data_IF_841307509206
#
_entry.id   IF_841307509206
#
_cell.length_a   1.000
_cell.length_b   1.000
_cell.length_c   1.000
_cell.angle_alpha   90.00
_cell.angle_beta   90.00
_cell.angle_gamma   90.00
#
_symmetry.space_group_name_H-M   'P 1'
#
loop_
_entity.id
_entity.type
_entity.pdbx_description
1 polymer ?
#
# COMPACT_ATOMS: atom_id res chain seq x y z
N UNK A 1 13.59 24.17 -1.78
CA UNK A 1 14.67 23.39 -1.15
C UNK A 1 15.90 23.84 -2.31
N UNK A 2 16.25 24.77 -2.58
CA UNK A 2 17.16 25.30 -3.59
C UNK A 2 18.60 25.86 -3.58
N UNK A 3 18.73 25.89 -1.96
CA UNK A 3 20.01 26.54 -1.48
C UNK A 3 20.43 25.47 0.11
N UNK A 4 21.84 25.62 -0.17
CA UNK A 4 22.61 25.10 0.88
C UNK A 4 22.49 24.24 1.65
N UNK A 5 23.00 22.85 1.66
CA UNK A 5 23.89 21.88 2.61
C UNK A 5 23.38 21.18 3.89
N UNK A 6 22.14 20.75 3.31
CA UNK A 6 21.94 19.58 4.68
C UNK A 6 22.37 18.01 3.37
N UNK A 7 23.65 17.53 4.02
CA UNK A 7 23.84 16.28 3.63
C UNK A 7 23.31 15.46 4.83
N UNK A 8 22.37 14.29 3.96
CA UNK A 8 21.58 13.30 4.76
C UNK A 8 22.93 12.32 5.60
N UNK A 9 23.31 12.30 6.91
CA UNK A 9 23.94 11.96 7.79
C UNK A 9 23.38 11.26 8.71
N UNK A 10 22.16 10.23 8.89
CA UNK A 10 21.62 9.48 9.71
C UNK A 10 23.11 8.73 10.67
N UNK A 11 23.10 8.75 12.20
CA UNK A 11 23.98 8.29 13.12
C UNK A 11 23.55 7.06 13.72
N UNK A 12 21.96 7.62 14.28
CA UNK A 12 21.25 6.44 15.65
C UNK A 12 21.44 4.74 15.03
N UNK A 13 20.90 3.72 15.60
CA UNK A 13 20.64 2.51 15.46
C UNK A 13 19.17 2.09 14.82
N UNK A 14 18.39 3.14 14.75
CA UNK A 14 17.03 3.03 14.05
C UNK A 14 16.71 3.28 12.19
N UNK A 15 16.10 2.49 12.19
CA UNK A 15 16.04 2.61 10.79
C UNK A 15 14.59 2.36 10.47
N UNK A 16 13.61 3.33 9.44
CA UNK A 16 12.91 3.23 9.04
C UNK A 16 12.91 2.48 7.73
N UNK A 17 12.14 2.02 6.99
CA UNK A 17 12.00 1.16 5.91
C UNK A 17 10.36 1.84 5.04
N UNK A 18 10.39 2.52 4.06
CA UNK A 18 9.47 2.20 3.45
C UNK A 18 9.92 2.46 1.38
N UNK A 19 8.57 2.58 0.61
CA UNK A 19 8.16 2.09 -0.61
C UNK A 19 8.71 3.66 -1.36
N UNK A 20 9.03 3.11 -2.46
CA UNK A 20 8.89 4.25 -3.70
C UNK A 20 7.51 4.57 -4.07
N UNK A 21 7.27 5.88 -4.73
CA UNK A 21 5.87 5.98 -5.49
C UNK A 21 6.02 6.28 -6.84
N UNK A 22 4.42 5.36 -7.06
CA UNK A 22 3.73 5.29 -8.68
C UNK A 22 4.13 7.19 -8.82
N UNK A 23 3.62 8.01 -8.46
CA UNK A 23 3.50 9.13 -8.82
C UNK A 23 4.90 10.06 -8.73
N UNK A 24 5.46 10.58 -9.43
CA UNK A 24 6.53 11.04 -9.28
C UNK A 24 6.83 13.07 -10.04
N UNK A 25 7.46 13.22 -9.55
CA UNK A 25 8.12 14.59 -10.31
C UNK A 25 8.65 14.55 -11.37
N UNK A 26 8.06 15.30 -11.87
CA UNK A 26 8.79 15.25 -14.08
C UNK A 26 9.77 16.46 -13.92
N UNK A 27 11.08 16.09 -14.42
CA UNK A 27 11.97 17.01 -14.95
C UNK A 27 13.09 17.08 -14.05
N UNK A 28 14.42 17.45 -13.69
CA UNK A 28 15.74 17.05 -13.04
C UNK A 28 16.79 18.22 -13.07
N UNK A 29 17.80 17.95 -12.81
CA UNK A 29 19.21 18.26 -12.28
C UNK A 29 20.47 17.49 -13.35
N UNK A 30 21.01 17.85 -14.20
CA UNK A 30 22.27 16.83 -14.94
C UNK A 30 23.46 16.56 -13.75
N UNK A 31 23.29 17.03 -12.50
CA UNK A 31 24.42 16.51 -11.78
C UNK A 31 23.41 15.95 -10.57
N UNK A 32 24.73 15.02 -10.76
CA UNK A 32 24.47 13.86 -9.87
C UNK A 32 25.57 13.54 -8.61
N UNK A 33 24.68 13.42 -7.47
CA UNK A 33 25.82 13.80 -6.28
C UNK A 33 25.89 12.39 -5.70
N UNK A 34 27.31 11.82 -6.12
CA UNK A 34 27.67 10.17 -5.76
C UNK A 34 27.86 10.17 -4.29
N UNK A 35 28.50 11.03 -3.64
CA UNK A 35 28.34 10.97 -2.39
C UNK A 35 27.27 11.03 -1.43
N UNK A 36 25.86 11.43 -1.52
CA UNK A 36 24.44 10.98 -1.48
C UNK A 36 23.88 9.54 -2.22
N UNK A 37 24.93 9.05 -2.70
CA UNK A 37 24.47 7.13 -2.85
C UNK A 37 24.45 6.39 -2.01
N UNK A 38 23.45 5.35 -1.77
CA UNK A 38 23.30 4.40 -1.11
C UNK A 38 24.38 3.83 -0.89
N UNK A 39 25.27 3.59 -1.93
CA UNK A 39 26.57 2.73 -2.27
C UNK A 39 28.01 2.90 -0.93
N UNK A 40 27.98 4.57 -1.08
CA UNK A 40 28.72 4.71 0.04
C UNK A 40 28.71 4.26 1.54
N UNK A 41 27.21 3.59 1.60
CA UNK A 41 27.14 3.17 2.93
C UNK A 41 27.16 1.89 3.16
N UNK A 42 27.42 1.33 1.49
CA UNK A 42 27.48 -0.02 1.95
C UNK A 42 29.15 -0.52 1.64
N UNK A 43 29.13 -2.10 1.91
CA UNK A 43 30.94 -2.02 1.50
C UNK A 43 30.67 -2.07 -0.13
N UNK A 44 32.22 -2.05 -0.58
CA UNK A 44 32.55 -1.59 -1.97
C UNK A 44 31.65 -2.95 -2.78
N UNK A 45 32.46 -4.17 -2.56
CA UNK A 45 31.52 -5.36 -3.11
C UNK A 45 30.30 -5.18 -3.39
N UNK A 46 29.06 -4.88 -2.21
CA UNK A 46 27.70 -4.87 -2.37
C UNK A 46 27.31 -3.27 -3.12
N UNK A 47 28.19 -2.37 -2.84
CA UNK A 47 27.80 -1.65 -4.07
C UNK A 47 27.92 -1.84 -4.97
N UNK A 48 28.86 -2.47 -5.50
CA UNK A 48 29.07 -2.44 -7.17
C UNK A 48 27.73 -3.97 -7.25
N UNK A 49 27.48 -4.32 -6.52
CA UNK A 49 26.27 -5.76 -6.57
C UNK A 49 25.03 -5.24 -6.66
N UNK A 50 24.80 -3.98 -6.48
CA UNK A 50 23.64 -2.79 -5.93
C UNK A 50 23.80 -2.36 -7.47
N UNK A 51 24.77 -1.59 -8.12
CA UNK A 51 24.64 -0.73 -9.30
C UNK A 51 24.53 -1.42 -10.87
N UNK A 52 25.36 -3.00 -10.49
CA UNK A 52 25.16 -3.57 -11.30
C UNK A 52 23.68 -4.37 -11.46
N UNK A 53 23.19 -5.04 -10.23
CA UNK A 53 21.59 -4.91 -10.61
C UNK A 53 20.68 -3.62 -11.10
N UNK A 54 20.75 -2.27 -10.55
CA UNK A 54 20.11 -1.47 -11.10
C UNK A 54 20.16 -1.03 -12.76
N UNK A 55 21.28 -1.19 -13.27
CA UNK A 55 21.55 -1.83 -14.88
C UNK A 55 21.06 -3.04 -15.56
N UNK A 56 20.70 -4.06 -14.33
CA UNK A 56 20.31 -5.28 -15.24
C UNK A 56 18.18 -4.69 -15.32
N UNK A 57 18.04 -4.15 -14.23
CA UNK A 57 16.54 -3.71 -14.22
C UNK A 57 16.18 -2.50 -15.56
N UNK A 58 16.70 -1.58 -14.98
CA UNK A 58 16.95 -0.32 -16.44
C UNK A 58 16.78 -1.36 -17.70
N UNK A 59 18.08 -2.10 -18.06
CA UNK A 59 17.65 -2.80 -19.18
C UNK A 59 16.28 -4.16 -19.75
N UNK A 60 16.37 -4.31 -18.58
CA UNK A 60 14.75 -5.14 -18.74
C UNK A 60 13.87 -4.34 -19.40
N UNK A 61 13.73 -2.68 -18.65
CA UNK A 61 12.45 -1.74 -18.60
C UNK A 61 12.85 -1.56 -20.67
N UNK A 62 13.97 -1.27 -21.00
CA UNK A 62 14.04 -1.32 -22.20
C UNK A 62 13.86 -1.80 -23.06
N UNK A 63 14.16 -3.74 -22.92
CA UNK A 63 13.76 -5.05 -23.45
C UNK A 63 12.43 -4.85 -23.89
N UNK A 64 11.73 -4.36 -23.52
CA UNK A 64 10.10 -4.70 -23.20
C UNK A 64 9.60 -5.88 -22.53
N UNK A 65 10.87 -6.88 -21.50
CA UNK A 65 11.28 -7.89 -20.70
C UNK A 65 9.65 -7.36 -19.95
N UNK A 66 9.48 -6.21 -19.49
CA UNK A 66 8.52 -5.79 -18.46
C UNK A 66 7.04 -4.98 -18.91
N UNK A 67 6.05 -5.52 -18.70
CA UNK A 67 4.92 -4.76 -18.86
C UNK A 67 3.97 -4.23 -17.55
N UNK A 68 3.08 -3.35 -17.40
CA UNK A 68 2.23 -2.84 -16.58
C UNK A 68 0.89 -2.38 -16.88
N UNK A 69 0.09 -2.69 -16.12
CA UNK A 69 -1.54 -2.62 -16.94
C UNK A 69 -1.48 -3.23 -18.40
N UNK A 70 -0.71 -4.08 -19.23
CA UNK A 70 -0.57 -4.35 -20.32
C UNK A 70 0.16 -3.38 -21.46
N UNK A 71 0.61 -2.68 -20.44
CA UNK A 71 1.50 -1.20 -21.64
C UNK A 71 3.48 -1.92 -21.53
N UNK A 72 4.06 -1.87 -22.38
CA UNK A 72 5.16 -1.98 -21.90
C UNK A 72 5.99 -0.87 -21.30
N UNK A 73 6.58 -1.28 -20.40
CA UNK A 73 7.35 -0.13 -19.58
C UNK A 73 8.37 0.67 -20.00
N UNK A 74 8.33 0.65 -21.46
CA UNK A 74 9.57 1.06 -22.24
C UNK A 74 8.80 2.05 -22.97
N UNK A 75 6.94 2.21 -23.29
CA UNK A 75 6.30 2.92 -23.58
C UNK A 75 6.23 4.00 -22.92
N UNK A 76 5.96 3.91 -21.27
CA UNK A 76 5.49 4.33 -20.05
C UNK A 76 6.32 6.28 -20.11
N UNK A 77 5.76 7.20 -19.80
CA UNK A 77 6.09 8.66 -20.06
C UNK A 77 7.06 8.70 -19.59
N UNK A 78 7.59 8.07 -18.26
CA UNK A 78 8.29 8.24 -17.06
C UNK A 78 9.70 7.57 -17.49
N UNK A 79 9.62 6.72 -18.54
CA UNK A 79 10.65 6.19 -19.01
C UNK A 79 11.44 6.30 -20.27
N UNK A 80 10.68 7.59 -20.76
CA UNK A 80 11.29 8.37 -22.23
C UNK A 80 13.08 8.37 -22.18
N UNK A 81 12.88 8.94 -21.03
CA UNK A 81 14.56 10.12 -20.74
C UNK A 81 15.26 8.48 -19.54
N UNK A 82 14.90 7.27 -19.39
CA UNK A 82 16.03 6.97 -18.27
C UNK A 82 17.33 6.72 -19.25
N UNK A 83 18.22 7.14 -18.88
CA UNK A 83 19.61 6.63 -19.55
C UNK A 83 20.58 6.18 -18.44
N UNK A 84 21.09 5.63 -18.89
CA UNK A 84 22.68 4.85 -18.57
C UNK A 84 23.44 6.09 -17.49
N UNK A 85 23.22 7.02 -16.84
CA UNK A 85 24.21 7.60 -16.18
C UNK A 85 24.51 7.01 -14.87
N UNK A 86 25.59 7.87 -14.01
CA UNK A 86 26.05 7.28 -12.76
C UNK A 86 25.16 6.69 -12.44
N UNK A 87 24.01 6.72 -11.76
CA UNK A 87 23.01 5.78 -11.05
C UNK A 87 23.09 4.73 -11.11
N UNK A 88 23.49 4.25 -12.56
CA UNK A 88 23.53 2.86 -12.88
C UNK A 88 24.91 2.45 -13.58
N UNK A 89 25.78 3.29 -12.92
CA UNK A 89 27.24 2.70 -13.25
C UNK A 89 27.65 3.70 -14.73
N UNK A 90 26.89 4.29 -15.58
CA UNK A 90 27.01 4.83 -16.73
C UNK A 90 27.90 6.11 -16.83
N UNK A 91 27.91 6.87 -17.57
CA UNK A 91 28.15 8.08 -18.08
C UNK A 91 27.50 9.34 -18.49
N UNK A 92 26.13 8.80 -18.64
CA UNK A 92 24.95 9.78 -19.63
C UNK A 92 25.04 11.05 -19.31
N UNK A 93 25.08 12.22 -20.02
CA UNK A 93 25.54 13.34 -19.36
C UNK A 93 24.05 14.43 -19.79
N UNK A 94 23.12 13.32 -20.38
CA UNK A 94 21.61 14.06 -20.49
C UNK A 94 20.72 13.24 -19.14
N UNK A 95 21.13 12.65 -18.31
CA UNK A 95 20.38 11.88 -17.28
C UNK A 95 20.21 13.06 -16.08
N UNK A 96 18.54 13.03 -15.81
CA UNK A 96 18.06 14.02 -14.71
C UNK A 96 18.17 13.74 -13.33
N UNK A 97 17.97 14.56 -12.48
CA UNK A 97 17.96 13.91 -10.66
C UNK A 97 17.19 14.71 -10.41
N UNK A 98 16.97 14.13 -9.26
CA UNK A 98 16.21 14.85 -7.89
C UNK A 98 16.54 13.80 -7.15
N UNK A 99 16.82 14.47 -5.70
CA UNK A 99 16.90 13.90 -4.55
C UNK A 99 15.62 12.37 -4.37
N UNK A 100 16.24 11.31 -3.96
CA UNK A 100 14.55 10.95 -3.64
C UNK A 100 13.22 11.10 -3.45
N UNK A 101 13.41 11.86 -1.88
CA UNK A 101 12.08 12.45 -1.59
C UNK A 101 11.55 13.56 -1.86
N UNK A 102 12.47 13.97 -2.74
CA UNK A 102 11.96 14.81 -3.68
C UNK A 102 11.34 14.61 -5.13
N UNK A 103 11.62 13.66 -5.75
CA UNK A 103 11.33 12.99 -6.63
C UNK A 103 9.68 11.90 -6.28
N UNK A 104 9.78 11.85 -5.06
CA UNK A 104 8.74 10.82 -4.85
C UNK A 104 7.20 11.60 -4.18
N UNK A 105 5.94 11.13 -4.85
CA UNK A 105 4.87 12.35 -4.85
C UNK A 105 3.38 11.77 -4.51
N UNK A 106 3.87 10.46 -4.08
CA UNK A 106 2.64 9.56 -4.06
C UNK A 106 2.37 9.71 -2.30
N UNK A 107 1.32 8.99 -1.92
CA UNK A 107 0.33 8.80 -0.61
C UNK A 107 1.56 9.13 0.75
N UNK A 108 2.66 8.23 0.98
CA UNK A 108 3.80 8.45 1.97
C UNK A 108 4.13 9.49 2.05
N UNK A 109 4.49 10.58 0.69
CA UNK A 109 5.61 11.48 0.66
C UNK A 109 4.29 13.03 0.78
N UNK A 110 2.99 12.40 0.19
CA UNK A 110 1.74 13.62 0.65
C UNK A 110 1.81 13.71 1.82
N UNK A 111 1.96 12.83 2.61
CA UNK A 111 1.23 12.56 3.92
C UNK A 111 2.71 13.54 4.99
N UNK A 112 3.78 12.86 4.38
CA UNK A 112 5.18 13.54 5.04
C UNK A 112 4.52 15.01 4.99
N UNK A 113 4.45 16.00 3.67
CA UNK A 113 4.42 17.19 3.18
C UNK A 113 6.17 17.82 3.72
N UNK A 114 6.31 18.82 2.62
CA UNK A 114 7.51 19.19 2.70
C UNK A 114 8.06 19.46 4.63
N UNK A 115 7.55 20.06 5.62
CA UNK A 115 8.07 19.63 6.54
C UNK A 115 8.21 18.20 7.03
N UNK A 116 7.61 16.98 6.45
CA UNK A 116 8.04 15.71 7.28
C UNK A 116 9.08 15.52 6.29
N UNK A 117 9.02 15.78 5.06
CA UNK A 117 10.47 15.79 3.95
C UNK A 117 11.53 16.31 4.49
N UNK A 118 11.45 17.47 5.42
CA UNK A 118 12.73 18.31 5.59
C UNK A 118 13.46 17.39 6.67
N UNK A 119 12.64 16.82 8.06
CA UNK A 119 12.94 16.42 8.89
C UNK A 119 13.32 14.91 8.89
N UNK A 120 12.92 13.96 7.99
CA UNK A 120 13.58 13.13 7.44
C UNK A 120 15.26 13.27 6.88
N UNK A 121 15.27 14.34 6.11
CA UNK A 121 16.58 15.00 5.50
C UNK A 121 16.98 14.92 6.90
N UNK A 122 17.26 15.51 8.10
CA UNK A 122 17.63 15.90 9.05
C UNK A 122 17.87 14.80 10.11
N UNK A 123 16.63 13.96 10.20
CA UNK A 123 17.19 13.02 11.01
C UNK A 123 18.23 12.68 11.33
N UNK A 124 18.40 12.14 12.62
CA UNK A 124 19.66 11.06 13.19
C UNK A 124 19.29 9.84 12.89
N UNK A 125 18.36 9.66 12.31
CA UNK A 125 17.45 8.28 12.07
C UNK A 125 17.64 7.68 10.61
N UNK A 126 17.88 6.42 10.51
CA UNK A 126 18.10 6.01 8.75
C UNK A 126 16.53 5.85 8.39
N UNK A 127 16.27 5.77 7.14
CA UNK A 127 15.29 5.61 6.29
C UNK A 127 15.51 5.31 5.15
N UNK A 128 15.42 4.36 4.56
CA UNK A 128 15.38 3.95 3.14
C UNK A 128 14.40 3.69 2.27
N UNK A 129 14.15 3.70 1.08
CA UNK A 129 12.99 3.37 -0.11
C UNK A 129 13.33 2.47 -1.17
N UNK A 130 12.23 1.41 -0.70
CA UNK A 130 12.21 0.22 -1.86
C UNK A 130 11.75 0.72 -3.15
N UNK A 131 12.87 0.24 -4.34
CA UNK A 131 12.43 0.75 -5.30
C UNK A 131 12.59 -0.58 -6.23
N UNK A 132 11.80 -0.59 -7.40
CA UNK A 132 11.48 -1.68 -8.67
C UNK A 132 12.91 -1.44 -9.11
N UNK A 133 13.10 -0.04 -9.71
CA UNK A 133 14.27 0.08 -10.48
C UNK A 133 15.73 0.17 -9.38
N UNK A 134 15.55 1.09 -8.22
CA UNK A 134 17.22 1.36 -8.01
C UNK A 134 17.13 0.27 -6.70
N UNK A 135 16.46 -0.80 -6.33
CA UNK A 135 16.67 -1.49 -5.00
C UNK A 135 16.41 -0.76 -3.56
N UNK A 136 17.30 -0.58 -3.07
CA UNK A 136 17.45 0.32 -1.62
C UNK A 136 17.86 2.14 -2.29
N UNK A 137 17.20 3.23 -1.54
CA UNK A 137 17.63 4.18 -1.87
C UNK A 137 17.72 5.07 -0.77
N UNK A 138 18.67 6.36 -0.86
CA UNK A 138 18.67 7.49 0.54
C UNK A 138 17.57 8.19 0.49
N UNK A 139 17.10 8.96 1.09
CA UNK A 139 15.84 10.04 0.84
C UNK A 139 16.90 10.95 -0.14
N UNK A 140 18.41 11.49 0.05
CA UNK A 140 18.84 12.41 -0.58
C UNK A 140 19.78 12.19 -2.26
N UNK A 141 19.79 10.52 -2.25
CA UNK A 141 20.09 9.79 -3.43
C UNK A 141 19.50 9.98 -4.71
N UNK A 142 20.20 10.86 -6.04
CA UNK A 142 19.88 11.29 -6.73
C UNK A 142 19.40 10.18 -7.67
N UNK A 143 18.05 10.67 -8.10
CA UNK A 143 17.43 9.44 -9.18
C UNK A 143 16.90 10.36 -10.14
N UNK A 144 16.62 9.11 -11.24
CA UNK A 144 15.95 9.81 -12.51
C UNK A 144 14.43 9.86 -12.20
N UNK A 145 13.89 10.19 -13.45
CA UNK A 145 12.37 9.86 -13.62
C UNK A 145 12.40 8.00 -14.00
N UNK A 146 11.44 7.51 -13.12
CA UNK A 146 11.02 6.42 -13.78
C UNK A 146 9.37 6.05 -13.64
N UNK A 147 8.46 4.57 -14.23
CA UNK A 147 7.93 4.06 -13.64
C UNK A 147 8.58 2.56 -13.82
N UNK A 148 8.21 1.80 -13.03
CA UNK A 148 9.19 0.21 -11.98
C UNK A 148 8.50 -0.37 -11.19
N UNK A 149 7.32 -0.34 -11.47
CA UNK A 149 5.96 -1.29 -10.58
C UNK A 149 6.93 -2.50 -9.65
N UNK A 150 6.59 -2.85 -9.07
CA UNK A 150 7.04 -3.92 -7.77
C UNK A 150 5.47 -4.81 -7.66
N UNK A 151 5.02 -6.22 -8.36
CA UNK A 151 3.79 -6.96 -8.30
C UNK A 151 4.05 -7.64 -7.93
N UNK A 152 3.61 -8.79 -6.95
CA UNK A 152 3.63 -10.27 -6.58
C UNK A 152 4.05 -10.84 -7.86
N UNK A 153 5.29 -11.99 -8.08
CA UNK A 153 5.89 -12.86 -9.15
C UNK A 153 6.19 -12.07 -10.25
N UNK A 154 6.12 -10.99 -10.29
CA UNK A 154 6.77 -9.94 -12.07
C UNK A 154 8.23 -10.56 -11.57
N UNK A 155 8.71 -10.02 -13.34
CA UNK A 155 10.50 -10.19 -13.73
C UNK A 155 11.28 -9.46 -12.48
N UNK A 156 10.55 -8.24 -12.20
CA UNK A 156 11.04 -7.27 -11.26
C UNK A 156 11.46 -7.85 -9.72
N UNK A 157 10.71 -8.39 -9.45
CA UNK A 157 10.35 -9.01 -7.81
C UNK A 157 11.52 -10.00 -7.44
N UNK A 158 11.51 -10.66 -8.85
CA UNK A 158 12.23 -12.15 -8.88
C UNK A 158 13.56 -11.56 -8.97
N UNK A 159 13.79 -10.48 -9.89
CA UNK A 159 15.37 -10.21 -10.04
C UNK A 159 16.15 -10.04 -8.69
N UNK A 160 15.10 -9.15 -7.86
CA UNK A 160 15.45 -8.48 -6.60
C UNK A 160 15.94 -9.69 -5.56
N UNK A 161 14.51 -10.39 -5.68
CA UNK A 161 14.65 -11.99 -4.79
C UNK A 161 15.23 -13.11 -5.18
N UNK A 162 16.18 -13.13 -6.39
CA UNK A 162 17.19 -13.97 -6.60
C UNK A 162 18.49 -14.30 -6.00
N UNK A 163 18.78 -14.88 -5.37
CA UNK A 163 19.84 -15.68 -4.33
C UNK A 163 19.79 -14.53 -3.19
N UNK A 164 18.60 -14.11 -2.90
CA UNK A 164 18.68 -12.96 -1.29
C UNK A 164 19.08 -11.94 -1.89
N UNK A 165 19.57 -11.12 -3.40
CA UNK A 165 20.02 -10.09 -3.73
C UNK A 165 19.62 -9.10 -2.79
N UNK A 166 18.74 -8.50 -2.72
CA UNK A 166 18.20 -7.33 -1.90
C UNK A 166 18.13 -7.21 -0.30
N UNK A 167 17.96 -8.46 -0.02
CA UNK A 167 18.23 -9.25 1.66
C UNK A 167 19.60 -9.03 2.28
N UNK A 168 20.35 -8.94 0.78
CA UNK A 168 22.50 -9.06 1.81
C UNK A 168 22.53 -7.54 1.10
N UNK A 169 22.23 -6.95 -0.08
CA UNK A 169 22.42 -5.44 0.08
C UNK A 169 21.67 -4.74 1.56
N UNK A 170 20.67 -5.05 2.27
CA UNK A 170 20.25 -4.58 3.83
C UNK A 170 20.97 -5.04 4.50
N UNK A 171 21.43 -6.37 5.06
CA UNK A 171 21.81 -6.66 6.07
C UNK A 171 23.50 -6.31 5.93
N UNK A 172 24.06 -5.82 4.67
CA UNK A 172 25.08 -5.19 4.71
C UNK A 172 25.21 -3.57 5.30
N UNK A 173 24.12 -3.00 4.80
CA UNK A 173 23.66 -1.70 5.45
C UNK A 173 23.64 -1.82 6.84
N UNK A 174 22.83 -2.27 7.16
CA UNK A 174 22.45 -2.44 9.10
C UNK A 174 24.11 -3.01 9.49
N UNK A 175 24.64 -4.19 9.24
CA UNK A 175 25.82 -4.57 9.79
C UNK A 175 26.71 -2.69 9.57
N UNK A 176 26.66 -2.39 8.74
CA UNK A 176 28.04 -1.28 8.41
C UNK A 176 27.83 -0.09 8.85
N UNK A 177 26.13 0.06 9.18
CA UNK A 177 25.33 1.21 10.18
C UNK A 177 25.38 1.04 11.62
N UNK A 178 25.53 -0.13 12.05
CA UNK A 178 24.81 -0.31 13.50
C UNK A 178 24.07 -0.77 13.55
N UNK A 179 22.49 -0.45 12.53
CA UNK A 179 21.53 -0.36 13.19
C UNK A 179 20.83 -1.87 13.87
N UNK A 180 20.34 -2.05 14.63
CA UNK A 180 19.65 -2.93 15.80
C UNK A 180 17.50 -2.40 15.87
N UNK A 181 17.28 -1.96 15.24
CA UNK A 181 15.86 -1.63 15.39
C UNK A 181 15.43 -1.22 13.87
N UNK A 182 14.40 -2.24 13.26
CA UNK A 182 13.64 -1.21 12.23
C UNK A 182 12.14 -1.48 11.93
N UNK A 183 11.86 -0.34 11.45
CA UNK A 183 10.31 -0.61 11.44
C UNK A 183 9.93 -0.19 10.07
N UNK A 184 9.80 -1.30 9.81
CA UNK A 184 8.22 -1.70 7.98
C UNK A 184 7.14 -0.86 7.85
N UNK A 185 7.77 0.01 6.92
CA UNK A 185 6.10 0.70 6.53
C UNK A 185 6.28 0.18 5.29
N UNK A 186 6.52 -0.67 4.51
CA UNK A 186 6.40 -1.04 3.32
C UNK A 186 4.99 -1.17 2.81
N UNK A 187 4.35 -1.35 3.70
CA UNK A 187 2.51 -1.81 3.73
C UNK A 187 1.79 -2.57 2.76
N UNK A 188 2.69 -3.27 1.59
CA UNK A 188 1.83 -4.20 0.11
C UNK A 188 3.37 -5.00 0.91
N UNK A 189 2.91 -6.20 0.53
CA UNK A 189 3.37 -7.67 0.55
C UNK A 189 4.10 -7.40 -0.52
N UNK A 190 3.77 -7.24 -1.72
CA UNK A 190 4.71 -7.57 -2.93
C UNK A 190 6.21 -6.89 -2.69
N UNK A 191 6.25 -5.47 -1.88
CA UNK A 191 7.40 -4.84 -1.48
C UNK A 191 8.02 -5.76 -0.34
N UNK A 192 7.28 -6.25 0.61
CA UNK A 192 8.09 -6.78 2.05
C UNK A 192 8.51 -7.82 1.83
N UNK A 193 8.07 -8.82 0.93
CA UNK A 193 8.36 -10.19 0.25
C UNK A 193 9.56 -10.15 -0.55
N UNK A 194 10.33 -8.97 -1.10
CA UNK A 194 11.13 -8.87 -1.26
C UNK A 194 12.41 -9.42 -0.44
N UNK A 195 12.21 -8.98 0.42
CA UNK A 195 13.03 -9.34 1.70
C UNK A 195 12.76 -10.37 2.48
N UNK A 196 13.73 -10.94 2.66
CA UNK A 196 13.34 -12.64 3.68
C UNK A 196 14.09 -12.27 4.78
N UNK A 197 13.18 -11.58 5.59
CA UNK A 197 12.89 -10.83 6.91
C UNK A 197 13.96 -11.69 8.08
N UNK A 198 13.39 -12.77 7.94
CA UNK A 198 13.82 -14.48 8.47
C UNK A 198 15.18 -14.64 8.51
N UNK A 199 16.07 -14.65 7.37
CA UNK A 199 17.37 -14.44 6.83
C UNK A 199 17.97 -13.43 7.49
N UNK A 200 17.38 -12.22 7.39
CA UNK A 200 17.81 -11.03 7.91
C UNK A 200 17.75 -11.13 9.30
N UNK A 201 16.88 -10.98 9.96
CA UNK A 201 16.60 -10.77 11.67
C UNK A 201 17.95 -12.04 12.15
N UNK A 202 18.08 -13.62 11.44
CA UNK A 202 18.89 -14.23 12.30
C UNK A 202 20.29 -13.44 11.91
N UNK A 203 20.83 -12.95 10.30
CA UNK A 203 22.16 -12.38 10.09
C UNK A 203 22.67 -11.09 10.52
N UNK A 204 21.89 -10.17 10.77
CA UNK A 204 22.10 -8.95 11.93
C UNK A 204 21.57 -9.08 13.78
N UNK A 205 20.78 -9.75 13.92
CA UNK A 205 20.18 -10.03 15.17
C UNK A 205 19.38 -8.34 15.39
N UNK A 206 18.90 -7.91 14.16
CA UNK A 206 18.09 -6.36 14.10
C UNK A 206 16.66 -6.89 14.75
N UNK A 207 15.91 -6.41 15.52
CA UNK A 207 14.42 -6.08 15.76
C UNK A 207 13.86 -5.86 14.88
N UNK A 208 13.14 -6.45 14.46
CA UNK A 208 11.81 -5.59 13.03
C UNK A 208 10.55 -5.67 13.53
N UNK A 209 10.19 -4.41 13.46
CA UNK A 209 8.53 -4.16 13.84
C UNK A 209 8.17 -4.07 12.51
N UNK A 210 6.88 -4.74 11.97
CA UNK A 210 5.86 -4.58 10.88
C UNK A 210 4.53 -3.75 11.70
N UNK A 211 5.16 -2.49 10.34
CA UNK A 211 3.67 -1.53 10.65
C UNK A 211 2.21 -2.00 10.11
N UNK A 212 1.32 -2.26 11.28
CA UNK A 212 0.17 -2.04 10.34
C UNK A 212 -0.60 -0.68 10.95
N UNK A 213 -2.38 -0.77 10.43
CA UNK A 213 -2.84 0.47 10.88
C UNK A 213 -4.44 0.24 11.08
N UNK A 214 -5.17 0.46 12.43
CA UNK A 214 -6.37 0.23 12.24
C UNK A 214 -6.95 0.83 11.40
N UNK A 215 -6.44 1.68 10.09
CA UNK A 215 -7.42 2.74 9.63
C UNK A 215 -7.38 2.26 8.32
N UNK A 216 -6.33 1.62 7.69
CA UNK A 216 -6.77 0.62 6.30
C UNK A 216 -5.67 0.08 6.01
N UNK A 217 -5.20 -0.86 4.78
CA UNK A 217 -3.86 -2.04 4.51
C UNK A 217 -3.70 -1.48 2.62
N UNK A 218 -2.52 -1.69 2.47
CA UNK A 218 -1.96 -2.01 1.35
C UNK A 218 -1.72 -0.47 1.10
N UNK A 219 -1.78 -0.18 -0.52
CA UNK A 219 -1.26 1.11 -0.25
C UNK A 219 -1.47 2.27 0.31
N UNK A 220 -2.96 2.48 1.32
CA UNK A 220 -3.80 3.80 1.69
C UNK A 220 -2.73 3.81 2.92
N UNK A 221 -2.46 2.44 3.62
CA UNK A 221 -2.03 2.27 5.01
C UNK A 221 -0.23 3.86 5.23
N UNK A 222 0.31 3.52 3.81
CA UNK A 222 1.24 4.33 3.44
C UNK A 222 0.84 5.75 3.48
N UNK A 223 -0.32 6.55 3.65
CA UNK A 223 -0.77 7.77 4.08
C UNK A 223 -0.40 7.56 5.75
N UNK A 224 -1.17 6.96 6.95
CA UNK A 224 -1.07 6.85 7.99
C UNK A 224 0.60 6.45 8.94
N UNK A 225 1.29 5.83 7.78
CA UNK A 225 2.85 5.84 7.91
C UNK A 225 3.66 7.05 7.98
N UNK A 226 3.32 7.64 6.65
CA UNK A 226 3.70 9.06 6.67
C UNK A 226 3.14 9.87 7.50
N UNK A 227 2.16 10.49 8.05
CA UNK A 227 1.67 10.94 9.06
C UNK A 227 2.34 10.95 10.34
N UNK A 228 2.11 9.80 10.83
CA UNK A 228 3.09 9.22 11.91
C UNK A 228 4.35 9.51 11.85
N UNK A 229 5.49 9.30 10.50
CA UNK A 229 6.81 9.52 11.32
C UNK A 229 6.37 11.25 11.08
N UNK A 230 5.71 11.86 10.00
CA UNK A 230 5.91 13.64 10.47
C UNK A 230 5.75 14.26 12.07
N UNK A 231 4.52 13.33 12.00
CA UNK A 231 4.53 14.24 13.50
C UNK A 231 4.62 13.45 14.86
N UNK A 232 5.84 12.13 14.88
CA UNK A 232 5.62 11.61 16.11
C UNK A 232 7.30 10.90 16.15
N UNK A 233 7.82 10.24 15.37
CA UNK A 233 8.74 9.27 14.97
C UNK A 233 9.82 10.04 14.65
N UNK A 234 10.08 11.02 14.10
CA UNK A 234 10.91 11.95 13.61
C UNK A 234 11.37 12.71 14.44
N UNK A 235 10.36 12.95 15.86
CA UNK A 235 10.92 14.02 16.69
C UNK A 235 11.44 12.80 18.40
N UNK A 236 11.23 11.77 17.89
CA UNK A 236 11.37 10.88 19.11
C UNK A 236 13.02 10.73 19.44
N UNK A 237 13.93 10.27 20.61
CA UNK A 237 15.16 10.01 20.45
C UNK A 237 15.28 8.48 20.12
N UNK A 238 16.43 8.28 19.73
CA UNK A 238 17.28 6.64 20.01
C UNK A 238 16.32 5.90 20.69
N UNK A 239 16.03 6.44 21.92
CA UNK A 239 16.11 5.30 23.12
C UNK A 239 14.02 5.20 23.24
N UNK A 240 13.70 6.19 22.87
CA UNK A 240 12.18 6.39 22.68
C UNK A 240 11.75 5.40 21.72
N UNK A 241 12.64 5.21 20.59
CA UNK A 241 12.08 4.51 19.46
C UNK A 241 12.65 3.12 20.08
N UNK A 242 13.68 2.88 20.94
CA UNK A 242 14.43 1.74 21.23
C UNK A 242 13.22 1.22 22.22
N UNK A 243 12.44 1.99 22.98
CA UNK A 243 11.87 1.53 24.28
C UNK A 243 9.85 0.97 23.50
N UNK A 244 9.93 1.03 22.03
CA UNK A 244 8.60 0.40 21.55
C UNK A 244 8.88 -1.08 21.41
N UNK A 245 8.21 -1.64 21.81
CA UNK A 245 7.57 -3.08 21.84
C UNK A 245 6.79 -3.46 20.92
N UNK A 246 7.29 -4.94 20.64
CA UNK A 246 6.05 -5.63 19.99
C UNK A 246 4.43 -5.25 20.42
N UNK A 247 3.46 -4.99 19.64
CA UNK A 247 1.99 -4.60 20.16
C UNK A 247 1.91 -3.13 20.78
N UNK A 248 3.00 -2.33 20.94
CA UNK A 248 2.78 -1.04 20.94
C UNK A 248 1.91 -0.47 19.91
N UNK A 249 0.80 0.86 20.07
CA UNK A 249 0.20 1.36 19.28
C UNK A 249 0.58 3.17 19.70
N UNK A 250 0.94 3.71 18.38
CA UNK A 250 0.88 5.05 18.68
C UNK A 250 -0.49 5.47 17.29
N UNK A 251 -0.82 6.32 17.97
CA UNK A 251 -1.99 6.75 16.73
C UNK A 251 -2.82 5.47 16.72
N UNK A 252 -2.99 5.58 14.73
CA UNK A 252 -3.64 4.00 14.79
C UNK A 252 -2.99 3.31 14.11
N UNK A 253 -1.51 3.34 14.33
CA UNK A 253 -0.65 2.39 13.57
C UNK A 253 0.21 1.70 14.91
N UNK A 254 0.11 0.37 14.96
CA UNK A 254 0.33 -0.79 15.36
C UNK A 254 1.96 -1.78 15.21
N UNK A 255 2.56 -1.61 16.17
CA UNK A 255 3.58 -1.96 15.75
C UNK A 255 3.76 -3.83 16.69
N UNK A 256 4.14 -5.01 15.06
CA UNK A 256 4.51 -5.91 15.23
C UNK A 256 5.53 -6.66 14.97
N UNK A 257 5.85 -7.74 15.97
CA UNK A 257 7.01 -8.78 15.23
C UNK A 257 6.50 -9.75 14.68
N UNK A 258 5.49 -9.92 13.70
CA UNK A 258 5.02 -10.93 12.94
C UNK A 258 4.21 -10.21 12.02
N UNK A 259 4.91 -10.65 10.41
CA UNK A 259 4.36 -10.13 9.35
C UNK A 259 2.89 -9.75 9.25
N UNK A 260 2.34 -10.14 9.73
CA UNK A 260 0.58 -10.00 9.82
C UNK A 260 0.51 -9.53 10.88
N UNK A 261 -1.01 -8.77 10.26
CA UNK A 261 -2.01 -8.09 11.39
C UNK A 261 -3.04 -8.57 11.98
N UNK A 262 -3.74 -7.71 12.97
CA UNK A 262 -4.88 -8.84 13.83
C UNK A 262 -5.88 -8.87 12.94
N UNK A 263 -6.11 -10.05 13.26
CA UNK A 263 -7.73 -10.73 12.63
C UNK A 263 -8.84 -9.98 12.38
N UNK A 264 -8.64 -8.87 13.32
CA UNK A 264 -9.80 -8.13 13.80
C UNK A 264 -9.71 -7.07 12.28
N UNK A 265 -8.53 -6.47 11.93
CA UNK A 265 -7.62 -5.58 10.84
C UNK A 265 -8.47 -5.74 9.47
N UNK A 266 -7.55 -4.62 8.75
CA UNK A 266 -8.28 -4.88 7.54
C UNK A 266 -6.31 -5.61 6.87
N UNK A 267 -7.22 -6.53 5.80
CA UNK A 267 -6.01 -7.00 5.50
C UNK A 267 -5.64 -6.33 3.70
N UNK A 268 -4.65 -6.84 3.06
CA UNK A 268 -4.45 -6.40 1.76
C UNK A 268 -5.16 -7.39 1.03
N UNK A 269 -5.38 -9.09 1.24
CA UNK A 269 -5.65 -9.83 0.47
C UNK A 269 -7.14 -9.42 0.23
N UNK A 270 -8.08 -8.93 1.77
CA UNK A 270 -9.22 -8.07 1.21
C UNK A 270 -9.59 -7.13 0.19
N UNK A 271 -8.96 -6.24 0.47
CA UNK A 271 -8.43 -5.27 -0.89
C UNK A 271 -9.03 -5.72 -2.53
N UNK A 272 -7.98 -7.17 -2.58
CA UNK A 272 -7.57 -7.31 -3.66
C UNK A 272 -9.49 -8.49 -4.09
N UNK A 273 -9.80 -8.89 -3.10
CA UNK A 273 -10.72 -10.13 -3.01
C UNK A 273 -12.28 -8.93 -3.63
N UNK A 274 -12.36 -7.73 -2.57
CA UNK A 274 -13.60 -7.13 -3.20
C UNK A 274 -13.19 -5.85 -4.55
N UNK A 275 -11.90 -5.74 -4.85
CA UNK A 275 -11.80 -5.17 -5.99
C UNK A 275 -11.78 -6.27 -7.23
N UNK A 276 -11.34 -7.60 -7.17
CA UNK A 276 -11.80 -8.17 -7.62
C UNK A 276 -13.40 -8.65 -7.95
N UNK A 277 -14.25 -8.56 -7.03
CA UNK A 277 -15.49 -8.98 -6.69
C UNK A 277 -16.14 -7.71 -7.69
N UNK A 278 -15.82 -6.29 -7.59
CA UNK A 278 -16.16 -5.36 -8.00
C UNK A 278 -16.10 -5.57 -9.92
N UNK A 279 -15.29 -6.46 -10.45
CA UNK A 279 -15.28 -6.59 -11.52
C UNK A 279 -16.38 -6.97 -12.52
N UNK A 280 -16.72 -8.21 -11.82
CA UNK A 280 -18.34 -8.81 -11.96
C UNK A 280 -19.51 -7.75 -12.15
N UNK A 281 -19.47 -6.19 -11.91
CA UNK A 281 -20.49 -5.78 -11.93
C UNK A 281 -21.29 -5.30 -13.03
N UNK A 282 -20.40 -4.90 -13.90
CA UNK A 282 -20.74 -4.45 -15.73
C UNK A 282 -21.45 -5.88 -16.28
N UNK A 283 -21.71 -6.91 -15.95
CA UNK A 283 -21.93 -8.18 -16.14
C UNK A 283 -23.12 -9.36 -15.63
N UNK A 284 -23.65 -8.27 -13.86
CA UNK A 284 -24.05 -8.98 -13.24
C UNK A 284 -26.00 -9.01 -13.35
N UNK A 285 -26.31 -9.59 -13.47
CA UNK A 285 -28.25 -9.33 -13.41
C UNK A 285 -28.57 -8.76 -12.43
N UNK A 286 -29.65 -8.08 -12.87
CA UNK A 286 -30.17 -7.11 -11.72
C UNK A 286 -31.66 -7.72 -11.46
N UNK A 287 -31.94 -7.36 -10.17
CA UNK A 287 -33.44 -7.75 -9.86
C UNK A 287 -33.72 -7.06 -8.60
N UNK A 288 -35.37 -6.79 -8.80
CA UNK A 288 -36.23 -6.00 -8.22
C UNK A 288 -36.05 -6.50 -6.35
N UNK A 289 -35.77 -5.38 -5.83
CA UNK A 289 -35.30 -5.96 -3.95
C UNK A 289 -36.61 -7.15 -3.30
N UNK A 290 -37.68 -7.49 -4.11
CA UNK A 290 -38.30 -8.77 -3.50
C UNK A 290 -38.03 -10.07 -3.87
N UNK A 291 -37.18 -9.73 -5.22
CA UNK A 291 -36.64 -11.48 -5.88
C UNK A 291 -35.14 -11.42 -5.24
N UNK A 292 -34.43 -10.89 -4.00
CA UNK A 292 -33.31 -11.13 -4.27
C UNK A 292 -33.70 -12.34 -2.53
N UNK A 293 -33.98 -12.38 -1.96
CA UNK A 293 -34.37 -13.35 -0.53
C UNK A 293 -34.43 -15.09 -1.29
N UNK A 294 -35.20 -15.04 -2.81
CA UNK A 294 -34.82 -15.90 -3.77
C UNK A 294 -33.86 -16.38 -4.19
N UNK A 295 -33.38 -15.50 -4.70
CA UNK A 295 -32.61 -15.20 -5.40
C UNK A 295 -30.96 -15.75 -4.42
N UNK A 296 -30.81 -15.42 -3.31
CA UNK A 296 -29.74 -15.54 -2.75
C UNK A 296 -30.17 -17.14 -1.63
N UNK A 297 -31.43 -17.76 -1.53
CA UNK A 297 -31.37 -19.19 -1.17
C UNK A 297 -32.13 -18.77 0.39
N UNK A 298 -32.62 -17.65 0.21
CA UNK A 298 -32.97 -17.50 1.88
C UNK A 298 -34.48 -17.94 1.90
N UNK A 299 -34.66 -18.33 3.01
CA UNK A 299 -36.33 -19.00 3.44
C UNK A 299 -37.00 -17.84 3.18
N UNK A 300 -38.80 -18.26 2.74
CA UNK A 300 -39.40 -17.16 3.05
C UNK A 300 -39.74 -16.79 4.48
N UNK A 301 -39.88 -17.82 4.99
CA UNK A 301 -39.85 -17.67 6.94
C UNK A 301 -38.71 -16.57 7.38
N UNK A 302 -37.62 -16.59 7.01
CA UNK A 302 -36.60 -15.54 7.32
C UNK A 302 -37.30 -13.80 6.91
N UNK A 303 -38.13 -13.53 6.38
CA UNK A 303 -38.62 -12.49 5.32
C UNK A 303 -39.89 -11.79 5.57
N UNK A 304 -40.91 -12.71 6.89
CA UNK A 304 -42.48 -12.48 7.04
C UNK A 304 -42.29 -11.47 7.66
N UNK A 305 -41.31 -10.40 7.86
CA UNK A 305 -41.39 -8.93 8.63
C UNK A 305 -40.84 -8.20 7.89
N UNK A 306 -40.18 -8.50 6.82
CA UNK A 306 -39.20 -7.34 6.03
C UNK A 306 -40.45 -6.64 4.98
N UNK A 307 -40.58 -5.24 5.20
CA UNK A 307 -41.44 -4.64 4.38
C UNK A 307 -40.66 -4.22 3.23
N UNK A 308 -40.89 -4.73 2.36
CA UNK A 308 -40.40 -4.48 0.96
C UNK A 308 -41.45 -3.52 -0.21
N UNK A 309 -42.29 -2.96 0.87
CA UNK A 309 -43.48 -2.01 0.04
C UNK A 309 -42.68 -0.75 -0.44
N UNK A 310 -41.28 -0.17 0.37
CA UNK A 310 -40.69 0.60 0.07
C UNK A 310 -39.72 -0.02 -1.17
N UNK A 311 -40.72 -0.01 -2.27
CA UNK A 311 -40.07 0.07 -3.33
C UNK A 311 -39.37 1.64 -4.01
N UNK A 312 -37.97 1.17 -3.05
CA UNK A 312 -37.50 2.55 -3.80
C UNK A 312 -37.15 3.26 -4.59
N UNK A 313 -37.62 4.04 -4.80
CA UNK A 313 -37.44 5.03 -6.18
C UNK A 313 -37.05 4.32 -7.12
N UNK A 314 -37.54 3.12 -7.74
CA UNK A 314 -37.04 2.08 -8.50
C UNK A 314 -35.79 1.61 -9.10
N UNK A 315 -34.63 1.59 -8.05
CA UNK A 315 -33.19 0.90 -7.67
C UNK A 315 -33.75 -0.30 -7.92
N UNK A 316 -32.40 -1.21 -8.62
CA UNK A 316 -32.45 -2.49 -8.97
C UNK A 316 -31.24 -3.00 -8.12
N UNK A 317 -31.20 -4.34 -7.80
CA UNK A 317 -29.92 -4.60 -7.04
C UNK A 317 -29.19 -5.82 -7.52
N UNK A 318 -28.46 -6.05 -7.87
CA UNK A 318 -27.39 -6.85 -7.70
C UNK A 318 -26.58 -7.37 -6.73
N UNK A 319 -25.62 -8.36 -7.20
CA UNK A 319 -24.63 -9.47 -6.21
C UNK A 319 -23.63 -9.84 -7.03
N UNK A 320 -22.12 -9.82 -6.42
CA UNK A 320 -21.04 -10.08 -7.02
C UNK A 320 -21.42 -12.17 -6.21
N UNK A 321 -20.32 -12.89 -6.89
CA UNK A 321 -20.27 -13.83 -5.91
C UNK A 321 -19.35 -14.20 -4.71
N UNK A 322 -18.62 -13.31 -4.38
CA UNK A 322 -17.96 -12.96 -3.27
C UNK A 322 -19.24 -12.31 -2.50
N UNK A 323 -19.99 -11.66 -2.68
CA UNK A 323 -21.29 -11.54 -2.05
C UNK A 323 -21.75 -12.44 -1.23
N UNK A 324 -22.29 -13.39 -2.54
CA UNK A 324 -22.85 -14.62 -1.98
C UNK A 324 -22.44 -15.69 -1.05
N UNK A 325 -21.03 -15.74 -1.50
CA UNK A 325 -20.05 -16.82 -1.17
C UNK A 325 -19.82 -16.68 0.86
N UNK A 326 -19.82 -14.84 0.90
CA UNK A 326 -19.46 -14.37 1.90
C UNK A 326 -21.21 -14.98 3.08
N UNK A 327 -22.07 -14.63 2.53
CA UNK A 327 -23.37 -14.59 3.27
C UNK A 327 -24.18 -16.11 3.68
N UNK A 328 -23.42 -17.00 2.34
CA UNK A 328 -23.60 -18.54 2.91
C UNK A 328 -22.82 -19.25 3.67
N UNK A 329 -21.26 -18.26 4.10
CA UNK A 329 -20.86 -18.73 5.01
C UNK A 329 -21.25 -18.55 6.31
N UNK A 330 -22.63 -18.34 6.71
CA UNK A 330 -23.41 -17.95 7.94
C UNK A 330 -24.77 -18.53 7.84
N UNK A 331 -24.61 -19.77 8.45
CA UNK A 331 -26.07 -20.26 8.64
C UNK A 331 -26.77 -19.65 9.82
N UNK A 332 -26.73 -18.66 10.16
CA UNK A 332 -27.36 -17.56 11.42
C UNK A 332 -28.37 -16.76 10.25
N UNK A 333 -29.88 -17.30 10.43
CA UNK A 333 -31.09 -16.88 9.75
C UNK A 333 -31.26 -14.90 10.24
N UNK A 334 -30.91 -14.96 11.47
CA UNK A 334 -31.06 -13.27 12.17
C UNK A 334 -30.42 -12.56 11.22
N UNK A 335 -28.54 -13.40 11.24
CA UNK A 335 -27.68 -12.08 10.48
C UNK A 335 -28.57 -12.00 9.20
N UNK A 336 -28.80 -12.89 8.55
CA UNK A 336 -29.29 -13.11 6.98
C UNK A 336 -30.48 -12.08 6.87
N UNK A 337 -31.37 -12.35 7.77
CA UNK A 337 -32.20 -10.76 7.60
C UNK A 337 -32.50 -9.57 8.42
N UNK A 338 -31.35 -9.30 8.89
CA UNK A 338 -30.59 -8.09 8.94
C UNK A 338 -29.64 -7.85 7.85
N UNK A 339 -29.42 -8.62 7.10
CA UNK A 339 -28.69 -8.41 5.96
C UNK A 339 -29.61 -7.82 5.07
N UNK A 340 -30.76 -8.54 4.81
CA UNK A 340 -31.96 -7.89 3.87
C UNK A 340 -32.41 -6.81 4.41
N UNK A 341 -32.74 -6.51 5.29
CA UNK A 341 -33.10 -5.29 5.98
C UNK A 341 -32.28 -4.13 5.95
N UNK A 342 -31.13 -4.34 5.86
CA UNK A 342 -29.95 -3.26 5.57
C UNK A 342 -29.85 -2.98 3.56
N UNK A 343 -30.50 -3.78 2.92
CA UNK A 343 -30.51 -3.82 1.56
C UNK A 343 -32.13 -3.12 1.22
N UNK A 344 -33.11 -3.27 1.90
CA UNK A 344 -33.76 -2.42 1.86
C UNK A 344 -33.79 -1.27 2.17
N UNK A 345 -33.20 -1.08 3.45
CA UNK A 345 -32.81 0.72 3.80
C UNK A 345 -31.48 1.28 2.78
N UNK A 346 -30.78 0.59 2.22
CA UNK A 346 -29.56 0.65 1.21
C UNK A 346 -30.31 1.24 -0.05
N UNK A 347 -31.38 0.65 -0.60
CA UNK A 347 -32.25 1.28 -1.93
C UNK A 347 -33.17 2.15 -1.53
N UNK A 348 -33.58 2.38 -0.49
CA UNK A 348 -33.96 3.67 -0.24
C UNK A 348 -33.63 5.00 -0.66
N UNK A 349 -32.26 5.15 -0.32
CA UNK A 349 -31.10 6.42 -0.23
C UNK A 349 -29.67 5.86 -0.42
N UNK A 350 -29.20 5.42 -0.96
CA UNK A 350 -27.88 4.29 -0.94
C UNK A 350 -26.71 5.16 -1.05
N UNK A 351 -26.92 6.54 -1.02
CA UNK A 351 -25.89 7.15 -1.11
C UNK A 351 -25.64 8.35 0.08
N UNK A 352 -26.94 8.69 0.71
CA UNK A 352 -27.18 9.40 1.88
C UNK A 352 -26.76 8.89 3.43
N UNK A 353 -25.57 9.81 3.59
CA UNK A 353 -24.42 9.65 4.90
C UNK A 353 -25.48 9.45 5.87
N UNK A 354 -25.34 8.36 7.11
CA UNK A 354 -26.31 8.05 8.02
C UNK A 354 -25.12 7.95 9.48
N UNK A 355 -24.32 9.15 9.68
CA UNK A 355 -23.42 8.53 10.97
C UNK A 355 -22.47 7.97 10.32
N UNK A 356 -21.81 6.66 11.43
CA UNK A 356 -21.08 5.19 11.06
C UNK A 356 -22.11 4.48 9.91
N UNK A 357 -23.24 4.51 10.11
CA UNK A 357 -24.23 3.41 9.63
C UNK A 357 -24.39 3.40 8.15
N UNK A 358 -24.21 4.21 7.53
CA UNK A 358 -23.84 4.53 6.03
C UNK A 358 -22.93 5.57 5.84
N UNK A 359 -21.78 5.14 5.08
CA UNK A 359 -19.91 6.06 4.96
C UNK A 359 -19.96 5.49 3.43
N UNK A 360 -19.70 6.68 2.57
CA UNK A 360 -18.82 6.85 1.65
C UNK A 360 -17.35 6.07 1.69
N UNK A 361 -17.03 4.76 1.35
CA UNK A 361 -15.50 4.54 0.99
C UNK A 361 -14.43 5.13 0.69
N UNK A 362 -13.50 5.32 1.10
CA UNK A 362 -12.27 6.39 0.61
C UNK A 362 -11.12 5.13 0.02
N UNK A 363 -10.27 5.51 -0.62
CA UNK A 363 -9.10 5.04 -1.51
C UNK A 363 -9.32 4.13 -2.50
N UNK A 364 -8.99 2.52 -2.08
CA UNK A 364 -8.96 1.63 -2.98
C UNK A 364 -10.43 1.27 -3.84
N UNK A 365 -11.11 1.53 -2.86
CA UNK A 365 -12.50 1.27 -2.92
C UNK A 365 -13.70 3.09 -2.84
N UNK A 366 -12.71 3.47 -3.40
CA UNK A 366 -13.58 5.08 -3.85
C UNK A 366 -14.67 4.63 -5.04
N UNK A 367 -16.02 5.52 -4.44
CA UNK A 367 -17.19 5.16 -5.20
C UNK A 367 -17.76 4.50 -4.74
N UNK A 368 -17.43 3.45 -3.65
CA UNK A 368 -18.56 2.66 -3.07
C UNK A 368 -18.94 3.03 -1.95
N UNK A 369 -19.60 2.27 -1.40
CA UNK A 369 -20.25 2.46 0.01
C UNK A 369 -20.00 1.39 1.40
N UNK A 370 -20.38 1.93 2.19
CA UNK A 370 -20.25 0.56 3.87
C UNK A 370 -21.64 1.05 4.10
N UNK A 371 -22.52 0.03 4.47
CA UNK A 371 -23.36 -0.45 5.49
C UNK A 371 -23.42 -1.06 6.42
N UNK A 372 -23.41 -0.72 7.69
CA UNK A 372 -23.10 -1.43 9.03
C UNK A 372 -24.27 -2.30 10.03
N UNK A 373 -23.73 -3.28 9.60
CA UNK A 373 -25.26 -4.59 10.44
C UNK A 373 -24.06 -4.71 11.51
N UNK A 374 -24.65 -4.14 12.82
CA UNK A 374 -23.59 -4.56 13.78
C UNK A 374 -22.33 -4.91 13.98
N UNK A 375 -21.75 -5.96 13.98
CA UNK A 375 -20.32 -6.74 13.66
C UNK A 375 -20.21 -6.67 12.54
N UNK A 376 -20.66 -6.60 11.26
CA UNK A 376 -20.49 -6.76 10.04
C UNK A 376 -20.83 -5.84 9.37
N UNK A 377 -20.45 -5.91 8.13
CA UNK A 377 -20.60 -4.33 7.00
C UNK A 377 -20.92 -4.87 5.68
N UNK A 378 -21.86 -4.82 4.84
CA UNK A 378 -21.67 -4.73 3.80
C UNK A 378 -21.36 -3.60 2.67
N UNK A 379 -20.27 -3.47 1.90
CA UNK A 379 -19.65 -2.87 0.73
C UNK A 379 -20.83 -3.17 -0.61
N UNK A 380 -20.98 -2.00 -1.02
CA UNK A 380 -22.09 -1.69 -2.09
C UNK A 380 -21.54 -0.73 -3.13
N UNK A 381 -21.91 -0.41 -4.27
CA UNK A 381 -21.74 0.12 -5.42
C UNK A 381 -22.62 0.61 -5.70
N UNK A 382 -23.22 1.82 -5.34
CA UNK A 382 -24.53 2.46 -5.57
C UNK A 382 -23.91 3.12 -7.41
N UNK A 383 -24.66 2.87 -8.81
CA UNK A 383 -24.91 4.24 -9.72
C UNK A 383 -26.22 4.63 -9.78
N UNK A 384 -25.82 5.93 -9.57
CA UNK A 384 -26.80 7.06 -9.54
C UNK A 384 -27.94 6.95 -10.42
N UNK A 385 -27.00 7.22 -12.05
CA UNK A 385 -27.58 7.18 -13.61
C UNK A 385 -28.60 6.24 -13.90
N UNK A 386 -28.37 5.08 -13.38
CA UNK A 386 -29.13 3.99 -13.97
C UNK A 386 -29.88 3.22 -12.42
N UNK A 387 -29.37 3.99 -11.66
CA UNK A 387 -30.82 3.35 -10.69
C UNK A 387 -30.42 1.74 -10.12
N UNK A 388 -28.85 1.56 -9.86
CA UNK A 388 -28.63 0.23 -9.08
C UNK A 388 -28.00 0.52 -8.45
N UNK A 389 -27.78 -0.61 -7.64
CA UNK A 389 -27.20 -0.79 -6.26
C UNK A 389 -26.62 -2.77 -6.45
N UNK A 390 -25.04 -2.37 -6.56
CA UNK A 390 -24.39 -3.54 -6.72
C UNK A 390 -23.90 -3.69 -4.98
N UNK A 391 -24.73 -5.05 -4.22
CA UNK A 391 -23.71 -5.44 -3.14
C UNK A 391 -22.22 -6.33 -3.51
N UNK A 392 -21.24 -5.80 -3.22
CA UNK A 392 -20.08 -6.48 -3.47
C UNK A 392 -19.27 -7.37 -2.30
N UNK A 393 -19.72 -7.05 -1.44
CA UNK A 393 -19.22 -8.01 -0.01
C UNK A 393 -19.77 -7.87 1.16
N UNK A 394 -19.68 -8.85 2.15
CA UNK A 394 -20.20 -8.72 3.21
C UNK A 394 -19.52 -9.42 4.44
N UNK A 395 -18.91 -8.91 5.38
CA UNK A 395 -17.87 -9.80 6.26
C UNK A 395 -17.63 -8.96 7.80
N UNK A 396 -17.39 -9.29 8.77
CA UNK A 396 -17.29 -8.99 10.11
C UNK A 396 -16.50 -7.49 10.07
N UNK A 397 -16.92 -7.08 10.90
CA UNK A 397 -16.14 -5.64 11.90
C UNK A 397 -14.48 -5.60 11.76
N UNK A 398 -14.30 -7.45 11.51
CA UNK A 398 -12.45 -7.33 11.66
C UNK A 398 -11.85 -7.05 10.28
N UNK A 399 -13.11 -7.35 9.05
CA UNK A 399 -11.84 -7.63 7.92
C UNK A 399 -12.57 -7.06 6.85
N UNK A 400 -12.86 -5.39 6.75
CA UNK A 400 -13.66 -4.51 6.27
C UNK A 400 -12.86 -2.92 6.45
N UNK A 401 -12.70 -2.19 7.33
CA UNK A 401 -12.28 -0.93 7.85
C UNK A 401 -11.10 -0.34 7.16
N UNK A 402 -11.30 0.26 5.54
CA UNK A 402 -10.91 1.53 5.40
C UNK A 402 -12.27 2.63 6.34
N UNK A 403 -11.58 3.43 7.22
CA UNK A 403 -12.23 4.71 7.86
C UNK A 403 -11.57 5.77 7.27
#
# INVERSE_FOLDING_TARGET
MTDNSVLYNPKSKILFISICSLHKKKGGNKKYFSQESITNKLSPNMGQTLLKKREEVRNLIWSGSVSWGGIDAAELEYNNNLALGPDFGGSSDYAEYFPSILRYTGRFYLALGDEGKKKVVQSSHHTLFISGLYGFVTPTESIQLYSCPIEGESVIQNLWTKQQTLTNILIDYIKKNGIIKIFDFTARNDYRNIIDWDYLKKSTNAEVLYCFTKMSAYDYALIEFGNLLRESLLDYSENDLLAITPETVIGDVIFRDVPDTWESLPKEQDIFVIQNAAKEIPTLPFYKLSQIPKKLGIPQENVENISFDHEGKGWLVAFTSEFQKNLDQYDDKKLQGRVLEAMADIVVSPMTKRGDTVKALKGPLEGKWRYRIGDYRLIYYPDELTKKVSLIAFRPRGNVYLD
#
